data_IF_763210554013
#
_entry.id   IF_763210554013
#
_cell.length_a   1.000
_cell.length_b   1.000
_cell.length_c   1.000
_cell.angle_alpha   90.00
_cell.angle_beta   90.00
_cell.angle_gamma   90.00
#
_symmetry.space_group_name_H-M   'P 1'
#
loop_
_entity.id
_entity.type
_entity.pdbx_description
1 polymer ?
#
# COMPACT_ATOMS: atom_id res chain seq x y z
N UNK A 1 8.36 -10.92 -9.21
CA UNK A 1 9.69 -9.75 -8.97
C UNK A 1 10.15 -9.74 -7.63
N UNK A 2 11.21 -9.40 -7.43
CA UNK A 2 12.11 -9.79 -6.08
C UNK A 2 12.81 -8.36 -6.51
N UNK A 3 13.01 -7.74 -5.17
CA UNK A 3 13.56 -6.41 -4.43
C UNK A 3 14.84 -6.34 -3.93
N UNK A 4 15.81 -5.91 -4.79
CA UNK A 4 17.17 -6.69 -4.17
C UNK A 4 17.58 -5.21 -2.76
N UNK A 5 16.85 -4.64 -2.10
CA UNK A 5 17.28 -3.20 -0.99
C UNK A 5 17.45 -3.91 -0.01
N UNK A 6 17.90 -3.55 0.90
CA UNK A 6 18.55 -3.87 2.35
C UNK A 6 17.62 -4.12 2.90
N UNK A 7 17.11 -5.14 4.17
CA UNK A 7 16.05 -5.16 5.07
C UNK A 7 16.24 -4.56 5.77
N UNK A 8 15.34 -2.90 6.10
CA UNK A 8 15.35 -2.64 7.28
C UNK A 8 14.46 -2.63 8.27
N UNK A 9 13.28 -3.46 7.66
CA UNK A 9 12.09 -3.64 8.56
C UNK A 9 11.53 -4.59 8.11
N UNK A 10 10.84 -5.68 8.78
CA UNK A 10 10.54 -6.44 8.46
C UNK A 10 9.33 -7.14 7.51
N UNK A 11 7.97 -5.22 7.17
CA UNK A 11 7.72 -5.37 6.26
C UNK A 11 7.95 -4.91 4.75
N UNK A 12 9.25 -5.01 4.87
CA UNK A 12 9.91 -4.81 3.55
C UNK A 12 9.25 -5.65 2.52
N UNK A 13 9.24 -5.19 1.10
CA UNK A 13 8.35 -6.15 0.36
C UNK A 13 9.70 -6.81 -0.53
N UNK A 14 9.83 -8.42 -0.24
CA UNK A 14 10.83 -9.05 -0.69
C UNK A 14 10.42 -9.02 -2.35
N UNK A 15 9.28 -9.86 -2.47
CA UNK A 15 9.27 -10.06 -3.96
C UNK A 15 7.95 -9.97 -4.26
N UNK A 16 6.91 -9.49 -5.58
CA UNK A 16 5.99 -9.90 -5.57
C UNK A 16 5.32 -10.52 -7.05
N UNK A 17 4.37 -11.35 -6.75
CA UNK A 17 3.77 -12.17 -8.02
C UNK A 17 1.89 -11.27 -8.52
N UNK A 18 1.83 -12.28 -9.59
CA UNK A 18 0.55 -11.72 -9.79
C UNK A 18 -0.85 -11.86 -8.49
N UNK A 19 -0.69 -12.93 -7.43
CA UNK A 19 -1.50 -13.21 -6.64
C UNK A 19 -1.03 -12.94 -5.34
N UNK A 20 0.35 -12.48 -4.78
CA UNK A 20 1.05 -12.66 -3.52
C UNK A 20 2.13 -11.56 -3.76
N UNK A 21 2.14 -11.36 -2.46
CA UNK A 21 3.49 -10.37 -1.94
C UNK A 21 4.11 -10.69 -0.92
N UNK A 22 5.21 -11.51 -0.64
CA UNK A 22 6.11 -11.79 0.43
C UNK A 22 7.09 -11.26 0.82
N UNK A 23 7.08 -10.95 1.96
CA UNK A 23 7.69 -10.35 3.34
C UNK A 23 9.17 -11.22 4.22
N UNK A 24 9.69 -10.78 4.75
CA UNK A 24 10.59 -11.41 5.45
C UNK A 24 10.39 -12.41 6.40
N UNK A 25 8.78 -12.49 7.04
CA UNK A 25 8.40 -13.48 7.95
C UNK A 25 7.03 -14.01 7.30
N UNK A 26 6.50 -13.57 6.24
CA UNK A 26 5.00 -14.01 5.99
C UNK A 26 4.97 -13.51 4.09
N UNK A 27 3.77 -14.25 4.14
CA UNK A 27 3.44 -14.05 2.28
C UNK A 27 1.64 -13.79 2.72
N UNK A 28 1.37 -12.95 1.56
CA UNK A 28 -0.15 -11.99 1.78
C UNK A 28 -0.39 -12.38 0.03
N UNK A 29 -1.93 -12.72 0.31
CA UNK A 29 -2.76 -12.76 -0.85
C UNK A 29 -3.45 -11.43 -1.18
N UNK A 30 -3.33 -10.62 -1.91
CA UNK A 30 -4.05 -10.08 -2.71
C UNK A 30 -5.48 -9.73 -2.75
N UNK A 31 -6.27 -8.84 -2.17
CA UNK A 31 -5.60 -7.51 -1.75
C UNK A 31 -5.15 -7.59 -0.54
N UNK A 32 -4.09 -6.66 -0.16
CA UNK A 32 -3.61 -6.58 1.03
C UNK A 32 -2.96 -5.23 1.76
N UNK A 33 -2.64 -5.10 2.60
CA UNK A 33 -2.58 -3.86 3.34
C UNK A 33 -0.99 -3.89 4.18
N UNK A 34 0.10 -3.18 4.31
CA UNK A 34 1.09 -3.08 4.67
C UNK A 34 1.20 -1.81 5.25
N UNK A 35 2.02 -1.74 6.64
CA UNK A 35 2.92 -0.66 7.14
C UNK A 35 4.38 -1.09 7.29
N UNK A 36 4.51 0.01 8.26
CA UNK A 36 5.72 -0.80 9.16
C UNK A 36 5.34 -1.24 10.11
N UNK A 37 3.83 -1.27 10.93
CA UNK A 37 4.01 -2.29 11.94
C UNK A 37 3.06 -3.20 12.06
N UNK A 38 2.19 -3.01 10.31
CA UNK A 38 1.13 -4.26 9.84
C UNK A 38 1.10 -4.79 8.92
N UNK A 39 0.63 -6.17 8.38
CA UNK A 39 0.75 -6.65 7.51
C UNK A 39 -0.82 -7.63 7.60
N UNK A 40 -1.52 -7.22 6.67
CA UNK A 40 -2.38 -7.80 6.47
C UNK A 40 -3.28 -8.01 5.00
N UNK A 41 -4.24 -8.84 4.76
CA UNK A 41 -4.99 -9.42 4.02
C UNK A 41 -6.42 -8.29 4.48
N UNK A 42 -6.61 -7.66 3.26
CA UNK A 42 -7.88 -6.95 3.54
C UNK A 42 -9.22 -7.41 2.27
N UNK A 43 -10.21 -6.96 2.38
CA UNK A 43 -11.04 -6.99 1.26
C UNK A 43 -11.84 -5.87 0.09
N UNK A 44 -10.37 -4.80 0.39
CA UNK A 44 -10.74 -3.61 -0.95
C UNK A 44 -10.08 -4.26 -2.09
N UNK A 45 -10.64 -4.70 -3.26
CA UNK A 45 -9.81 -5.27 -4.36
C UNK A 45 -10.20 -4.38 -5.70
N UNK A 46 -10.59 -2.93 -5.44
CA UNK A 46 -10.82 -2.07 -6.54
C UNK A 46 -11.05 -0.94 -6.35
N UNK A 47 -10.52 -0.27 -6.76
CA UNK A 47 -10.58 1.68 -6.23
C UNK A 47 -12.02 1.81 -6.36
N UNK A 48 -13.09 1.62 -6.76
CA UNK A 48 -13.97 2.10 -6.84
C UNK A 48 -14.71 1.70 -5.09
N UNK A 49 -14.26 0.78 -4.40
CA UNK A 49 -14.30 0.81 -3.05
C UNK A 49 -13.40 1.66 -2.33
N UNK A 50 -12.58 2.52 -2.78
CA UNK A 50 -12.02 3.09 -1.66
C UNK A 50 -12.85 4.21 -1.26
N UNK A 51 -12.86 4.41 -0.25
CA UNK A 51 -13.72 5.59 0.40
C UNK A 51 -13.19 5.96 1.54
N UNK A 52 -13.37 7.20 2.49
CA UNK A 52 -12.90 7.52 3.88
C UNK A 52 -13.12 6.13 4.99
N UNK A 53 -14.43 5.91 4.43
CA UNK A 53 -14.80 4.77 5.49
C UNK A 53 -13.87 3.28 5.37
N UNK A 54 -13.78 2.57 4.12
CA UNK A 54 -13.21 1.67 4.39
C UNK A 54 -11.61 1.76 4.14
N UNK A 55 -10.93 2.89 3.99
CA UNK A 55 -10.36 2.85 4.64
C UNK A 55 -9.69 3.26 5.76
N UNK A 56 -10.79 3.85 6.60
CA UNK A 56 -10.50 4.64 8.35
C UNK A 56 -9.81 3.15 8.91
N UNK A 57 -10.52 1.84 9.06
CA UNK A 57 -10.00 0.58 9.49
C UNK A 57 -8.16 0.48 9.50
N UNK A 58 -7.84 0.85 8.32
CA UNK A 58 -7.17 0.31 7.97
C UNK A 58 -5.78 1.44 8.78
N UNK A 59 -6.61 3.09 8.91
CA UNK A 59 -5.32 4.06 8.90
C UNK A 59 -5.52 4.73 10.62
N UNK A 60 -6.60 3.62 11.36
CA UNK A 60 -7.16 4.15 13.11
C UNK A 60 -5.51 3.75 13.81
N UNK A 61 -4.74 2.50 13.41
CA UNK A 61 -4.05 2.31 14.19
C UNK A 61 -2.12 2.42 13.92
N UNK A 62 -2.30 3.55 12.49
CA UNK A 62 -0.78 4.29 12.23
C UNK A 62 -1.44 5.29 11.77
N UNK A 63 -0.54 6.40 11.94
CA UNK A 63 -0.34 7.74 11.81
C UNK A 63 0.09 7.68 10.16
N UNK A 64 -0.34 7.26 9.26
CA UNK A 64 0.21 7.29 7.90
C UNK A 64 -0.44 9.03 7.28
N UNK A 65 0.78 9.37 6.56
CA UNK A 65 0.65 10.51 6.07
C UNK A 65 0.40 10.16 4.38
N UNK A 66 0.96 9.13 3.88
CA UNK A 66 0.95 8.44 2.62
C UNK A 66 0.70 7.32 2.37
N UNK A 67 -0.30 7.08 1.47
CA UNK A 67 -0.95 5.62 1.06
C UNK A 67 -0.45 5.87 -0.61
N UNK A 68 0.11 4.46 -0.47
CA UNK A 68 0.20 3.92 -2.11
C UNK A 68 -0.38 2.99 -2.47
N UNK A 69 -1.16 2.74 -3.33
CA UNK A 69 -2.26 1.73 -3.82
C UNK A 69 -1.16 1.50 -5.43
N UNK A 70 -1.09 0.30 -5.14
CA UNK A 70 -0.73 -0.18 -6.57
C UNK A 70 -2.07 -1.00 -6.66
N UNK A 71 -2.11 -1.01 -8.47
CA UNK A 71 -3.16 -1.28 -9.26
C UNK A 71 -3.36 -2.02 -10.50
N UNK A 72 -1.99 -2.78 -10.32
CA UNK A 72 -1.88 -4.29 -11.17
C UNK A 72 -0.92 -3.63 -11.77
N UNK A 73 -0.53 -4.32 -13.12
CA UNK A 73 0.23 -3.93 -14.40
C UNK A 73 0.25 -2.50 -14.94
N UNK A 74 -0.70 -1.90 -14.36
CA UNK A 74 -0.56 -0.61 -15.11
C UNK A 74 -1.29 0.42 -13.51
N UNK A 75 -0.93 1.53 -13.99
CA UNK A 75 -1.56 3.06 -13.09
C UNK A 75 -2.76 2.92 -13.22
N UNK A 76 -3.86 3.00 -12.47
CA UNK A 76 -4.91 3.38 -12.55
C UNK A 76 -5.11 4.33 -11.65
N UNK A 77 -5.96 5.58 -11.89
CA UNK A 77 -6.18 6.49 -10.67
C UNK A 77 -7.44 6.75 -10.26
N UNK A 78 -7.49 7.17 -8.89
CA UNK A 78 -8.56 7.61 -8.64
C UNK A 78 -9.41 8.78 -8.92
N UNK A 79 -10.79 9.07 -8.54
CA UNK A 79 -11.56 9.96 -9.55
C UNK A 79 -11.39 11.04 -8.52
N UNK A 80 -11.96 12.55 -9.26
CA UNK A 80 -11.21 13.77 -9.07
C UNK A 80 -12.03 13.92 -7.61
N UNK A 81 -12.79 13.20 -7.47
CA UNK A 81 -14.07 13.08 -5.81
C UNK A 81 -13.44 12.56 -4.95
N UNK A 82 -12.76 11.22 -5.62
CA UNK A 82 -12.32 10.94 -4.15
C UNK A 82 -11.28 11.34 -3.74
N UNK A 83 -10.28 11.48 -4.49
CA UNK A 83 -9.35 12.64 -4.12
C UNK A 83 -9.57 13.80 -3.42
N UNK A 84 -10.65 14.36 -3.48
CA UNK A 84 -10.76 15.47 -2.86
C UNK A 84 -11.82 14.84 -1.19
N UNK A 85 -12.11 13.95 -1.84
CA UNK A 85 -12.90 12.71 0.01
C UNK A 85 -12.06 12.26 0.87
N UNK A 86 -11.09 12.14 -0.07
CA UNK A 86 -9.56 11.63 1.31
C UNK A 86 -8.83 12.44 1.43
N UNK A 87 -8.65 13.56 0.74
CA UNK A 87 -7.78 14.62 1.35
C UNK A 87 -8.36 15.26 2.85
N UNK A 88 -9.33 15.32 3.08
CA UNK A 88 -10.05 15.69 4.11
C UNK A 88 -9.72 14.55 5.17
N UNK A 89 -8.69 13.54 5.15
CA UNK A 89 -8.30 12.54 5.91
C UNK A 89 -6.91 13.05 6.53
N UNK A 90 -6.04 14.21 5.36
CA UNK A 90 -4.90 14.63 5.75
C UNK A 90 -4.13 14.02 5.20
N UNK A 91 -4.37 12.97 4.31
CA UNK A 91 -3.87 11.26 3.67
C UNK A 91 -3.19 12.10 2.13
N UNK A 92 -1.89 11.61 2.29
CA UNK A 92 -1.45 11.67 0.72
C UNK A 92 -1.84 10.30 0.15
N UNK A 93 -2.41 10.41 -1.00
CA UNK A 93 -2.49 8.89 -1.65
C UNK A 93 -2.36 8.95 -3.28
N UNK A 94 -1.42 7.81 -3.28
CA UNK A 94 -0.73 8.11 -4.67
C UNK A 94 -1.18 6.50 -5.27
N UNK A 95 -1.24 6.67 -6.71
CA UNK A 95 -1.99 5.36 -7.39
C UNK A 95 -0.34 4.61 -8.38
N UNK A 96 -0.55 3.34 -8.43
CA UNK A 96 1.09 3.42 -9.11
C UNK A 96 0.75 1.50 -9.73
N UNK A 97 1.35 1.25 -10.82
CA UNK A 97 1.72 -0.16 -10.70
C UNK A 97 1.96 -0.99 -9.79
N UNK A 98 2.11 -2.35 -9.33
CA UNK A 98 2.32 -3.27 -8.32
C UNK A 98 3.45 -2.82 -8.35
N UNK A 99 4.79 -3.04 -9.33
CA UNK A 99 5.88 -3.15 -9.22
C UNK A 99 6.40 -1.83 -8.56
N UNK A 100 6.26 -0.65 -9.26
CA UNK A 100 6.49 0.99 -8.92
C UNK A 100 6.01 0.73 -7.68
N UNK A 101 4.88 0.42 -7.02
CA UNK A 101 3.96 0.68 -5.81
C UNK A 101 5.10 0.07 -4.71
N UNK A 102 5.30 -1.29 -4.65
CA UNK A 102 6.31 -1.65 -4.13
C UNK A 102 7.75 -0.93 -3.59
N UNK A 103 8.66 -0.85 -4.94
CA UNK A 103 9.92 0.22 -4.91
C UNK A 103 9.72 1.27 -4.25
N UNK A 104 8.36 2.11 -4.34
CA UNK A 104 8.50 3.96 -3.90
C UNK A 104 7.82 3.12 -2.19
N UNK A 105 7.04 2.71 -2.09
CA UNK A 105 6.98 1.80 -0.47
C UNK A 105 7.85 1.27 0.66
N UNK A 106 9.44 0.43 -0.25
CA UNK A 106 10.32 0.11 0.58
C UNK A 106 11.30 1.35 0.68
N UNK A 107 11.10 2.23 -0.70
CA UNK A 107 12.08 3.63 -0.45
C UNK A 107 11.71 4.36 1.09
N UNK A 108 10.33 4.58 0.38
CA UNK A 108 9.99 5.33 2.30
C UNK A 108 10.09 4.66 3.35
N UNK A 109 9.87 3.24 3.48
CA UNK A 109 10.02 2.74 4.50
C UNK A 109 11.25 2.98 5.16
N UNK A 110 11.64 2.32 4.24
CA UNK A 110 13.68 2.55 4.61
C UNK A 110 14.05 4.05 5.20
N UNK A 111 13.55 4.75 4.62
CA UNK A 111 13.60 6.14 5.32
C UNK A 111 12.66 6.89 6.45
N UNK A 112 12.17 5.74 7.24
CA UNK A 112 11.56 5.75 8.17
C UNK A 112 10.28 6.56 8.11
N UNK A 113 9.89 6.46 6.68
CA UNK A 113 8.31 7.73 6.69
C UNK A 113 7.50 7.01 7.18
N UNK A 114 6.06 7.60 7.59
CA UNK A 114 5.09 6.80 8.05
C UNK A 114 3.90 6.68 6.42
N UNK A 115 4.50 5.28 5.98
CA UNK A 115 3.55 5.12 4.75
C UNK A 115 2.94 3.95 4.54
N UNK A 116 2.13 3.85 4.00
CA UNK A 116 1.63 2.77 4.01
C UNK A 116 1.49 2.17 2.61
N UNK A 117 1.19 0.73 2.39
CA UNK A 117 0.60 0.55 0.86
C UNK A 117 -0.29 -0.63 0.88
N UNK A 118 -1.43 -0.57 -0.21
CA UNK A 118 -2.24 -1.14 -0.64
C UNK A 118 -2.36 -1.33 -2.12
N UNK A 119 -2.26 -3.35 -1.68
CA UNK A 119 -2.01 -3.86 -3.16
C UNK A 119 -3.46 -4.37 -3.32
N UNK A 120 -4.39 -3.84 -4.75
CA UNK A 120 -5.81 -4.31 -5.01
C UNK A 120 -5.49 -5.98 -5.50
#
# INVERSE_FOLDING_TARGET
MEFTEQIANQNTVISISESAITLSHTQLKMPCFISSKRAEEVSISSLKQITKETLFPLLSSDSLNLLIIGTGKHSIFLSPKQQVALSELGLGVECMSNISACNSFNLLLSDLRPVGLLIL
#
